data_IF_444207275828
#
_entry.id   IF_444207275828
#
_cell.length_a   1.000
_cell.length_b   1.000
_cell.length_c   1.000
_cell.angle_alpha   90.00
_cell.angle_beta   90.00
_cell.angle_gamma   90.00
#
_symmetry.space_group_name_H-M   'P 1'
#
loop_
_entity.id
_entity.type
_entity.pdbx_description
1 polymer ?
#
# COMPACT_ATOMS: atom_id res chain seq x y z
N UNK A 1 -5.38 -3.81 10.86
CA UNK A 1 -6.22 -4.31 10.23
C UNK A 1 -5.16 -3.89 8.88
N UNK A 2 -4.92 -5.33 7.85
CA UNK A 2 -3.74 -5.21 6.85
C UNK A 2 -4.69 -5.21 5.46
N UNK A 3 -4.49 -4.69 4.04
CA UNK A 3 -5.17 -4.69 3.33
C UNK A 3 -3.72 -4.93 2.33
N UNK A 4 -4.04 -5.78 1.10
CA UNK A 4 -3.30 -6.04 0.10
C UNK A 4 -3.48 -5.16 -0.68
N UNK A 5 -2.07 -4.73 -1.27
CA UNK A 5 -1.98 -3.01 -2.26
C UNK A 5 -2.47 -3.35 -3.40
N UNK A 6 -3.18 -4.13 -3.95
CA UNK A 6 -3.55 -4.89 -5.13
C UNK A 6 -5.31 -3.99 -4.86
N UNK A 7 -5.37 -4.22 -3.58
CA UNK A 7 -7.14 -4.32 -3.63
C UNK A 7 -7.34 -2.61 -3.24
N UNK A 8 -6.10 -1.50 -2.40
CA UNK A 8 -6.09 -0.59 -2.99
C UNK A 8 -5.97 0.36 -3.98
N UNK A 9 -4.85 -0.48 -4.51
CA UNK A 9 -5.02 0.47 -6.28
C UNK A 9 -6.47 0.17 -6.66
N UNK A 10 -7.37 -0.95 -6.63
CA UNK A 10 -8.20 -1.31 -6.97
C UNK A 10 -9.28 -0.45 -6.84
N UNK A 11 -9.60 0.05 -5.99
CA UNK A 11 -10.49 0.94 -5.12
C UNK A 11 -10.38 2.10 -5.74
N UNK A 12 -9.14 2.62 -6.17
CA UNK A 12 -8.27 3.90 -6.48
C UNK A 12 -8.45 4.20 -7.71
N UNK A 13 -8.72 2.80 -8.39
CA UNK A 13 -8.70 2.75 -9.99
C UNK A 13 -7.57 3.14 -10.80
N UNK A 14 -6.20 2.52 -9.83
CA UNK A 14 -5.15 2.81 -10.26
C UNK A 14 -4.48 1.11 -10.65
N UNK A 15 -3.71 1.31 -11.88
CA UNK A 15 -3.56 0.18 -12.19
C UNK A 15 -2.17 -0.45 -11.56
N UNK A 16 -2.28 -1.42 -10.88
CA UNK A 16 -1.57 -2.13 -9.96
C UNK A 16 -0.10 -2.69 -11.11
N UNK A 17 1.22 -2.65 -10.50
CA UNK A 17 2.20 -3.47 -11.16
C UNK A 17 3.25 -3.41 -9.96
N UNK A 18 3.95 -4.48 -9.71
CA UNK A 18 5.12 -5.07 -8.98
C UNK A 18 4.55 -6.18 -7.74
N UNK A 19 4.85 -6.33 -6.24
CA UNK A 19 4.76 -7.49 -5.53
C UNK A 19 3.21 -6.50 -5.03
N UNK A 20 2.38 -8.06 -4.42
CA UNK A 20 1.06 -7.93 -3.55
C UNK A 20 1.51 -7.68 -2.22
N UNK A 21 1.96 -6.75 -1.58
CA UNK A 21 2.57 -6.46 -0.81
C UNK A 21 1.53 -6.19 0.50
N UNK A 22 1.44 -6.34 1.61
CA UNK A 22 0.29 -6.18 2.58
C UNK A 22 0.59 -4.59 3.41
N UNK A 23 -0.41 -4.17 3.00
CA UNK A 23 0.10 -2.64 3.78
C UNK A 23 -0.46 -2.58 5.20
N UNK A 24 -0.16 -2.09 6.46
CA UNK A 24 -0.35 -2.04 7.86
C UNK A 24 -0.70 -0.44 8.13
N UNK A 25 -0.59 0.40 7.78
CA UNK A 25 -0.69 1.66 7.70
C UNK A 25 -0.26 2.86 6.55
N UNK A 26 -0.44 4.06 7.06
CA UNK A 26 -0.16 4.93 5.99
C UNK A 26 0.90 6.21 6.65
N UNK A 27 2.28 6.58 6.47
CA UNK A 27 2.80 7.37 7.12
C UNK A 27 3.70 8.27 6.07
N UNK A 28 4.67 9.64 6.71
CA UNK A 28 5.25 10.24 5.80
C UNK A 28 6.36 9.64 5.32
N UNK A 29 6.92 9.94 4.15
CA UNK A 29 8.18 9.31 3.73
C UNK A 29 9.39 9.63 4.23
N UNK A 30 9.35 10.03 5.48
CA UNK A 30 10.36 10.02 6.25
C UNK A 30 10.32 9.36 7.42
N UNK A 31 8.94 8.33 7.91
CA UNK A 31 8.76 7.77 8.86
C UNK A 31 8.23 6.15 8.23
N UNK A 32 7.90 6.13 7.39
CA UNK A 32 7.32 5.54 6.16
C UNK A 32 8.11 3.62 6.86
N UNK A 33 7.85 2.10 6.83
CA UNK A 33 8.56 1.62 6.83
C UNK A 33 7.97 0.75 5.30
N UNK A 34 8.26 -0.29 5.03
CA UNK A 34 8.62 -1.50 3.81
C UNK A 34 6.48 -2.11 3.68
N UNK A 35 6.04 -2.02 4.88
CA UNK A 35 4.70 -2.22 4.63
C UNK A 35 3.53 -1.18 4.98
N UNK A 36 4.54 -0.11 5.15
CA UNK A 36 3.46 1.30 4.54
C UNK A 36 3.06 1.95 3.23
N UNK A 37 2.37 3.10 3.19
CA UNK A 37 2.22 3.69 1.98
C UNK A 37 2.66 5.05 2.83
N UNK A 38 3.75 5.71 1.64
CA UNK A 38 4.07 7.29 1.90
C UNK A 38 3.87 7.97 1.21
#
# INVERSE_FOLDING_TARGET
>A
MTYKLSEITKELNLTFSGNDIEIDGIHTLSEATSRQLS
#
